data_IF_062780478154
#
_entry.id   IF_062780478154
#
_cell.length_a   1.000
_cell.length_b   1.000
_cell.length_c   1.000
_cell.angle_alpha   90.00
_cell.angle_beta   90.00
_cell.angle_gamma   90.00
#
_symmetry.space_group_name_H-M   'P 1'
#
loop_
_entity.id
_entity.type
_entity.pdbx_description
1 polymer ?
#
# COMPACT_ATOMS: atom_id res chain seq x y z
N UNK A 1 -26.14 -57.53 18.41
CA UNK A 1 -25.73 -56.40 19.05
C UNK A 1 -27.08 -55.31 18.47
N UNK A 2 -27.71 -54.68 19.12
CA UNK A 2 -28.93 -53.77 19.21
C UNK A 2 -28.97 -52.93 17.57
N UNK A 3 -30.04 -52.66 17.19
CA UNK A 3 -31.20 -51.72 17.10
C UNK A 3 -32.73 -52.09 16.55
N UNK A 4 -33.66 -51.81 17.57
CA UNK A 4 -34.98 -51.94 17.17
C UNK A 4 -35.48 -50.62 17.52
N UNK A 5 -36.16 -49.83 16.70
CA UNK A 5 -37.04 -48.61 16.58
C UNK A 5 -38.45 -49.01 16.75
N UNK A 6 -39.12 -47.74 17.55
CA UNK A 6 -40.33 -47.44 17.36
C UNK A 6 -41.42 -47.35 18.80
N UNK A 7 -41.39 -46.10 19.30
CA UNK A 7 -42.91 -45.11 18.98
C UNK A 7 -44.19 -45.67 19.65
N UNK A 8 -44.59 -45.18 20.62
CA UNK A 8 -45.83 -44.57 20.91
C UNK A 8 -46.29 -44.14 22.16
N UNK A 9 -47.37 -43.13 21.94
CA UNK A 9 -47.75 -42.61 22.91
C UNK A 9 -49.17 -42.83 23.69
N UNK A 10 -49.31 -42.90 25.31
CA UNK A 10 -50.78 -42.13 25.42
C UNK A 10 -51.16 -41.70 26.81
N UNK A 11 -52.07 -40.58 27.07
CA UNK A 11 -52.03 -39.95 28.24
C UNK A 11 -53.13 -40.86 29.40
N UNK A 12 -53.19 -40.35 30.28
CA UNK A 12 -54.46 -40.45 31.44
C UNK A 12 -54.19 -39.66 32.17
N UNK A 13 -55.30 -38.82 32.42
CA UNK A 13 -55.60 -37.31 34.11
C UNK A 13 -56.16 -38.48 35.42
N UNK A 14 -55.55 -37.74 36.29
CA UNK A 14 -56.86 -37.93 37.21
C UNK A 14 -56.82 -36.60 38.43
N UNK A 15 -57.75 -36.46 38.53
CA UNK A 15 -58.28 -34.76 39.35
C UNK A 15 -58.03 -35.14 40.82
N UNK A 16 -57.49 -33.73 41.43
CA UNK A 16 -57.80 -33.16 42.74
C UNK A 16 -58.54 -33.94 44.30
N UNK A 17 -57.72 -33.64 45.11
CA UNK A 17 -58.25 -33.19 46.28
C UNK A 17 -57.64 -32.45 47.14
N UNK A 18 -58.11 -31.08 47.84
CA UNK A 18 -57.57 -30.16 48.39
C UNK A 18 -57.59 -30.57 50.01
N UNK A 19 -56.81 -30.27 50.64
CA UNK A 19 -57.26 -29.96 51.92
C UNK A 19 -56.60 -28.89 52.56
N UNK A 20 -56.76 -27.76 52.46
CA UNK A 20 -56.74 -26.46 53.72
C UNK A 20 -55.17 -26.36 54.88
N UNK A 21 -54.42 -25.38 54.33
CA UNK A 21 -53.67 -24.37 55.55
C UNK A 21 -53.58 -23.27 54.26
N UNK A 22 -54.32 -21.97 54.90
CA UNK A 22 -53.99 -20.85 54.41
C UNK A 22 -52.67 -20.44 54.63
N UNK A 23 -51.71 -19.75 54.10
CA UNK A 23 -50.89 -18.77 54.45
C UNK A 23 -50.37 -17.23 53.33
N UNK A 24 -51.57 -16.94 53.52
CA UNK A 24 -52.28 -15.57 52.11
C UNK A 24 -51.66 -14.38 52.74
N UNK A 25 -51.76 -14.16 54.04
CA UNK A 25 -51.81 -12.91 54.64
C UNK A 25 -50.05 -12.34 55.20
N UNK A 26 -49.49 -13.51 55.00
CA UNK A 26 -47.96 -13.04 55.17
C UNK A 26 -47.08 -13.05 54.04
N UNK A 27 -47.39 -13.53 53.10
CA UNK A 27 -46.87 -13.17 51.39
C UNK A 27 -47.27 -12.04 51.09
N UNK A 28 -48.08 -11.48 50.80
CA UNK A 28 -48.49 -9.73 50.19
C UNK A 28 -47.80 -8.51 51.39
N UNK A 29 -47.32 -8.84 52.55
CA UNK A 29 -46.39 -7.91 52.93
C UNK A 29 -44.97 -8.17 52.89
N UNK A 30 -44.68 -9.07 52.70
CA UNK A 30 -43.03 -9.56 52.36
C UNK A 30 -42.19 -8.94 51.18
N UNK A 31 -43.94 -9.21 50.16
CA UNK A 31 -43.40 -9.08 48.69
C UNK A 31 -43.33 -7.10 48.28
N UNK A 32 -44.20 -6.66 49.28
CA UNK A 32 -44.09 -5.13 49.14
C UNK A 32 -43.29 -4.44 50.07
N UNK A 33 -42.82 -5.06 50.65
CA UNK A 33 -41.63 -4.51 51.26
C UNK A 33 -40.19 -4.91 50.37
N UNK A 34 -40.07 -6.00 49.94
CA UNK A 34 -39.10 -6.21 48.75
C UNK A 34 -38.98 -5.36 47.76
N UNK A 35 -40.64 -5.28 46.99
CA UNK A 35 -40.64 -4.38 46.14
C UNK A 35 -40.24 -2.90 46.02
N UNK A 36 -40.50 -2.19 47.59
CA UNK A 36 -40.09 -0.99 48.21
C UNK A 36 -38.42 -1.35 48.32
N UNK A 37 -37.99 -1.98 48.49
CA UNK A 37 -36.57 -1.72 48.61
C UNK A 37 -35.93 -2.15 47.17
N UNK A 38 -36.67 -2.88 46.50
CA UNK A 38 -35.81 -3.00 45.06
C UNK A 38 -36.04 -1.56 44.51
N UNK A 39 -37.14 -1.06 44.48
CA UNK A 39 -37.16 1.19 43.60
C UNK A 39 -36.73 1.72 44.90
N UNK A 40 -36.11 1.47 45.77
CA UNK A 40 -35.05 2.26 46.54
C UNK A 40 -33.93 2.23 46.07
N UNK A 41 -33.30 0.43 45.39
CA UNK A 41 -32.36 0.36 45.10
C UNK A 41 -32.10 0.76 44.14
N UNK A 42 -32.67 1.14 42.84
CA UNK A 42 -32.98 1.06 41.58
C UNK A 42 -32.17 3.00 40.92
N UNK A 43 -32.84 3.78 42.08
CA UNK A 43 -32.17 4.84 42.10
C UNK A 43 -30.79 5.07 42.55
N UNK A 44 -30.67 4.40 43.40
CA UNK A 44 -28.95 4.34 44.10
C UNK A 44 -28.44 3.88 42.78
N UNK A 45 -28.70 2.73 42.13
CA UNK A 45 -27.77 1.50 41.36
C UNK A 45 -27.08 2.60 39.99
N UNK A 46 -28.30 3.78 39.47
CA UNK A 46 -28.59 4.47 38.83
C UNK A 46 -27.39 5.88 39.23
N UNK A 47 -27.37 6.10 40.33
CA UNK A 47 -26.77 7.10 40.58
C UNK A 47 -25.25 6.54 41.20
N UNK A 48 -25.21 5.33 41.28
CA UNK A 48 -23.46 4.50 41.08
C UNK A 48 -22.91 4.33 40.07
N UNK A 49 -23.95 4.14 38.85
CA UNK A 49 -23.45 3.84 37.97
C UNK A 49 -23.16 5.16 36.88
N UNK A 50 -23.82 6.40 37.21
CA UNK A 50 -23.61 7.83 36.63
C UNK A 50 -22.06 8.75 37.41
N UNK A 51 -21.83 7.91 38.57
CA UNK A 51 -20.90 8.57 39.42
C UNK A 51 -19.57 7.70 39.21
N UNK A 52 -19.77 6.33 38.92
CA UNK A 52 -18.42 5.72 38.21
C UNK A 52 -18.59 6.16 36.67
N UNK A 53 -19.30 6.43 35.98
CA UNK A 53 -19.07 7.27 34.45
C UNK A 53 -17.76 8.30 34.19
N UNK A 54 -18.44 9.23 35.69
CA UNK A 54 -17.85 10.19 35.77
C UNK A 54 -16.42 10.47 36.68
N UNK A 55 -16.63 9.02 37.46
CA UNK A 55 -14.68 8.77 37.90
C UNK A 55 -13.81 7.71 36.87
N UNK A 56 -14.07 7.22 36.11
CA UNK A 56 -13.71 6.68 34.69
C UNK A 56 -12.22 7.02 34.37
N UNK A 57 -11.23 6.99 34.59
CA UNK A 57 -10.24 7.37 34.09
C UNK A 57 -10.16 7.69 32.28
N UNK A 58 -10.80 6.99 31.45
CA UNK A 58 -11.22 7.32 30.41
C UNK A 58 -12.17 8.36 30.07
N UNK A 59 -12.75 8.84 30.95
CA UNK A 59 -13.05 10.91 31.25
C UNK A 59 -12.35 11.61 31.20
N UNK A 60 -10.91 11.03 31.76
CA UNK A 60 -10.14 12.64 32.24
C UNK A 60 -8.85 12.61 31.03
N UNK A 61 -8.80 11.74 29.62
CA UNK A 61 -7.81 12.08 28.81
C UNK A 61 -8.44 12.87 27.69
N UNK A 62 -8.08 14.01 27.43
CA UNK A 62 -8.25 14.37 26.22
C UNK A 62 -8.86 13.52 25.12
N UNK A 63 -9.95 14.38 24.31
CA UNK A 63 -10.27 14.07 22.77
C UNK A 63 -8.67 13.75 21.67
N UNK A 64 -7.95 14.66 21.91
CA UNK A 64 -6.56 14.52 21.07
C UNK A 64 -5.59 14.24 21.51
N UNK A 65 -5.32 13.79 22.98
CA UNK A 65 -4.45 12.32 23.33
C UNK A 65 -4.97 10.68 22.91
N UNK A 66 -6.36 10.97 23.02
CA UNK A 66 -6.94 9.99 23.00
C UNK A 66 -6.50 9.18 21.07
N UNK A 67 -6.72 10.20 20.30
CA UNK A 67 -6.49 10.35 18.68
C UNK A 67 -5.23 9.81 18.56
N UNK A 68 -4.00 10.79 19.58
CA UNK A 68 -2.82 10.40 19.12
C UNK A 68 -2.47 8.79 19.53
N UNK A 69 -2.72 8.55 20.86
CA UNK A 69 -3.13 7.01 21.15
C UNK A 69 -3.17 5.96 19.98
N UNK A 70 -4.51 6.34 19.55
CA UNK A 70 -5.18 5.45 18.21
C UNK A 70 -3.80 5.73 17.20
N UNK A 71 -3.35 6.89 17.06
CA UNK A 71 -2.83 6.42 16.01
C UNK A 71 -1.53 6.34 16.19
N UNK A 72 -0.90 5.80 17.40
CA UNK A 72 0.28 4.89 17.35
C UNK A 72 0.00 3.42 17.54
N UNK A 73 -1.27 3.28 17.91
CA UNK A 73 -1.71 1.81 17.69
C UNK A 73 -1.70 0.89 16.74
N UNK A 74 -2.11 2.41 15.25
CA UNK A 74 -2.20 1.44 13.95
C UNK A 74 -0.34 1.72 12.98
N UNK A 75 -0.09 0.39 12.70
CA UNK A 75 0.81 0.23 11.48
C UNK A 75 0.47 1.20 10.61
N UNK A 76 1.33 1.85 10.13
CA UNK A 76 1.44 2.55 8.52
C UNK A 76 2.10 2.30 7.61
N UNK A 77 1.65 1.90 6.42
CA UNK A 77 0.00 1.74 6.18
C UNK A 77 -0.99 0.85 6.83
N UNK A 78 -2.00 1.14 7.75
CA UNK A 78 -3.23 0.27 8.42
C UNK A 78 -3.90 -0.63 6.77
N UNK A 79 -3.61 -1.66 7.35
CA UNK A 79 -4.37 -3.26 6.83
C UNK A 79 -5.41 -2.92 6.90
N UNK A 80 -6.51 -3.54 6.10
CA UNK A 80 -8.21 -3.56 5.77
C UNK A 80 -8.85 -3.88 7.41
N UNK A 81 -7.73 -5.08 7.91
CA UNK A 81 -8.12 -5.65 9.67
C UNK A 81 -8.20 -4.39 10.35
N UNK A 82 -7.09 -3.75 10.20
CA UNK A 82 -6.80 -2.49 11.33
C UNK A 82 -7.77 -1.64 11.20
N UNK A 83 -8.33 -1.24 10.32
CA UNK A 83 -9.40 -0.27 10.05
C UNK A 83 -10.51 -1.18 10.32
N UNK A 84 -10.89 -1.94 10.11
CA UNK A 84 -12.29 -2.74 10.66
C UNK A 84 -11.75 -3.13 12.40
N UNK A 85 -10.57 -3.33 12.66
CA UNK A 85 -10.76 -3.19 13.95
C UNK A 85 -11.48 -1.85 14.86
N UNK A 86 -10.46 -0.79 14.39
CA UNK A 86 -10.77 0.38 14.68
C UNK A 86 -12.08 0.86 14.75
N UNK A 87 -13.29 0.32 13.64
CA UNK A 87 -14.47 0.81 13.52
C UNK A 87 -15.26 -0.28 14.72
N UNK A 88 -14.56 -1.84 15.27
CA UNK A 88 -15.87 -2.87 15.63
C UNK A 88 -15.12 -2.73 16.53
N UNK A 89 -13.72 -2.49 17.22
CA UNK A 89 -13.23 -2.76 18.59
C UNK A 89 -13.37 -1.42 19.26
N UNK A 90 -12.08 -1.18 18.71
CA UNK A 90 -11.65 0.51 19.14
C UNK A 90 -13.41 1.49 19.27
N UNK A 91 -13.72 2.19 18.17
CA UNK A 91 -15.02 2.47 18.37
C UNK A 91 -16.18 2.17 18.94
N UNK A 92 -16.40 0.56 19.80
CA UNK A 92 -17.24 0.28 20.44
C UNK A 92 -17.15 0.20 21.83
N UNK A 93 -15.69 0.09 22.69
CA UNK A 93 -15.12 1.04 24.30
C UNK A 93 -16.22 1.48 24.41
N UNK A 94 -16.45 2.97 24.01
CA UNK A 94 -17.86 4.11 24.61
C UNK A 94 -18.08 4.75 23.69
N UNK A 95 -18.57 5.63 23.90
CA UNK A 95 -18.85 6.97 22.69
C UNK A 95 -17.96 8.36 22.39
N UNK A 96 -17.41 8.65 23.77
CA UNK A 96 -16.46 9.30 23.15
C UNK A 96 -15.13 8.57 22.84
N UNK A 97 -14.84 7.30 22.55
CA UNK A 97 -13.59 6.74 21.59
C UNK A 97 -14.42 6.32 20.16
N UNK A 98 -15.47 6.17 20.06
CA UNK A 98 -16.08 6.49 19.07
C UNK A 98 -16.09 7.52 18.18
N UNK A 99 -16.51 8.47 18.80
CA UNK A 99 -16.54 9.56 18.50
C UNK A 99 -14.87 10.35 18.12
N UNK A 100 -14.10 10.07 18.78
CA UNK A 100 -12.57 9.97 18.55
C UNK A 100 -12.09 9.85 17.47
N UNK A 101 -13.02 8.06 17.21
CA UNK A 101 -11.99 7.43 16.12
C UNK A 101 -12.84 7.79 14.63
N UNK A 102 -14.13 7.67 14.98
CA UNK A 102 -14.79 8.48 13.39
C UNK A 102 -14.43 9.94 13.00
N UNK A 103 -14.20 11.14 13.81
CA UNK A 103 -13.94 12.36 14.17
C UNK A 103 -12.42 12.43 13.57
N UNK A 104 -11.66 11.27 13.80
CA UNK A 104 -9.86 11.52 13.41
C UNK A 104 -9.38 11.05 12.12
N UNK A 105 -9.45 12.28 11.36
CA UNK A 105 -9.44 11.42 10.19
C UNK A 105 -8.30 11.03 9.55
N UNK A 106 -6.96 11.19 10.08
CA UNK A 106 -5.91 10.51 10.06
C UNK A 106 -5.42 8.93 10.47
N UNK A 107 -6.89 8.83 11.00
CA UNK A 107 -6.80 7.35 11.56
C UNK A 107 -7.17 6.68 9.97
N UNK A 108 -7.86 7.29 8.98
CA UNK A 108 -8.24 6.49 7.84
C UNK A 108 -7.67 6.92 6.39
N UNK A 109 -6.30 7.98 6.73
CA UNK A 109 -5.56 8.11 5.73
C UNK A 109 -4.73 7.12 5.09
N UNK A 110 -4.61 6.35 5.52
CA UNK A 110 -3.19 5.07 5.40
C UNK A 110 -4.07 3.82 5.02
N UNK A 111 -3.61 3.19 3.84
CA UNK A 111 -4.90 2.27 3.71
C UNK A 111 -3.60 1.48 2.65
N UNK A 112 -3.68 -0.15 3.61
CA UNK A 112 -3.15 -1.39 2.98
C UNK A 112 -3.99 -2.14 2.67
N UNK A 113 -4.15 -2.50 0.75
CA UNK A 113 -4.73 -3.75 0.66
C UNK A 113 -4.16 -4.39 -0.23
N UNK A 114 -3.80 -6.04 0.46
CA UNK A 114 -3.26 -6.72 0.09
C UNK A 114 -3.83 -8.20 -0.29
N UNK A 115 -3.41 -9.28 -1.34
CA UNK A 115 -4.12 -9.42 -2.10
C UNK A 115 -4.60 -11.15 -1.75
N UNK A 116 -3.92 -11.05 -0.53
CA UNK A 116 -3.81 -12.66 0.61
C UNK A 116 -5.17 -12.53 1.44
N UNK A 117 -5.82 -11.72 1.41
CA UNK A 117 -6.67 -10.86 2.43
C UNK A 117 -8.27 -11.98 1.51
N UNK A 118 -8.52 -12.82 1.50
CA UNK A 118 -9.45 -13.71 0.94
C UNK A 118 -10.47 -13.28 1.51
N UNK A 119 -10.58 -13.09 3.07
CA UNK A 119 -11.67 -12.83 4.19
C UNK A 119 -12.61 -11.60 4.07
N UNK A 120 -11.14 -10.54 3.39
CA UNK A 120 -12.15 -9.30 3.30
C UNK A 120 -12.60 -8.98 2.29
N UNK A 121 -13.97 -8.45 2.20
CA UNK A 121 -14.15 -7.75 0.64
C UNK A 121 -13.68 -6.32 0.72
N UNK A 122 -12.79 -6.19 -0.10
CA UNK A 122 -12.08 -4.88 -0.10
C UNK A 122 -12.31 -3.82 -0.34
N UNK A 123 -13.40 -3.97 -1.65
CA UNK A 123 -14.25 -3.16 -2.35
C UNK A 123 -15.30 -2.01 -1.14
N UNK A 124 -16.29 -3.14 -0.27
CA UNK A 124 -17.07 -2.45 1.01
C UNK A 124 -16.00 -1.86 1.86
N UNK A 125 -15.09 -2.24 2.38
CA UNK A 125 -14.27 -1.50 3.16
C UNK A 125 -13.48 -0.20 2.49
N UNK A 126 -13.13 -0.26 1.50
CA UNK A 126 -12.69 0.92 0.48
C UNK A 126 -14.17 2.08 0.81
N UNK A 127 -15.37 1.72 0.16
CA UNK A 127 -16.15 2.40 0.16
C UNK A 127 -16.88 2.93 1.54
N UNK A 128 -16.04 2.27 2.71
CA UNK A 128 -16.86 2.74 4.20
C UNK A 128 -16.01 3.36 4.77
N UNK A 129 -14.14 3.30 4.30
CA UNK A 129 -13.54 3.91 5.44
C UNK A 129 -12.87 5.68 4.49
N UNK A 130 -13.01 5.16 3.28
CA UNK A 130 -12.11 6.49 2.26
C UNK A 130 -12.87 7.83 3.02
N UNK A 131 -14.18 7.56 2.90
CA UNK A 131 -15.01 8.88 3.20
C UNK A 131 -14.47 9.71 4.16
N UNK A 132 -14.16 8.75 5.57
CA UNK A 132 -13.54 9.44 6.86
C UNK A 132 -12.43 9.66 6.88
N UNK A 133 -11.90 9.47 5.91
CA UNK A 133 -10.13 10.36 5.74
C UNK A 133 -10.74 11.54 5.59
N UNK A 134 -11.81 12.02 5.17
CA UNK A 134 -11.98 13.17 4.70
C UNK A 134 -11.25 14.04 3.78
N UNK A 135 -10.02 14.91 4.05
CA UNK A 135 -9.31 15.75 3.37
C UNK A 135 -7.67 15.72 3.21
N UNK A 136 -8.06 14.14 4.23
CA UNK A 136 -6.40 14.37 4.64
C UNK A 136 -5.90 13.41 3.34
N UNK A 137 -4.34 13.66 3.17
CA UNK A 137 -3.53 13.41 1.97
C UNK A 137 -4.02 11.86 2.25
N UNK A 138 -3.92 10.98 1.34
CA UNK A 138 -3.91 9.73 1.73
C UNK A 138 -2.29 8.96 1.17
N UNK A 139 -2.04 7.83 1.88
CA UNK A 139 -1.10 7.18 1.61
C UNK A 139 -1.64 5.73 1.26
N UNK A 140 -1.01 4.93 -0.01
CA UNK A 140 -2.25 3.57 -0.16
C UNK A 140 -1.21 2.76 -0.47
N UNK A 141 -1.49 1.45 -0.55
CA UNK A 141 -1.04 0.71 -1.38
C UNK A 141 -1.95 -0.32 -1.25
N UNK A 142 -2.05 -1.02 -3.16
CA UNK A 142 -3.06 -1.93 -3.13
C UNK A 142 -2.45 -2.62 -4.08
N UNK A 143 -2.68 -3.79 -3.95
CA UNK A 143 -2.47 -4.80 -4.91
C UNK A 143 -4.25 -5.66 -5.47
N UNK A 144 -4.20 -4.83 -6.71
CA UNK A 144 -5.88 -5.54 -7.32
C UNK A 144 -5.84 -6.99 -8.05
N UNK A 145 -5.09 -7.64 -7.57
CA UNK A 145 -5.32 -8.90 -8.27
C UNK A 145 -6.32 -10.07 -7.76
N UNK A 146 -7.50 -10.10 -8.26
CA UNK A 146 -8.84 -10.92 -8.04
C UNK A 146 -9.39 -10.03 -8.11
N UNK A 147 -9.47 -8.49 -8.29
CA UNK A 147 -10.32 -7.63 -7.84
C UNK A 147 -10.44 -6.10 -8.32
N UNK A 148 -10.73 -6.31 -9.61
CA UNK A 148 -10.59 -5.44 -10.53
C UNK A 148 -11.36 -3.50 -10.49
N UNK A 149 -12.56 -3.94 -9.75
CA UNK A 149 -13.09 -2.91 -8.91
C UNK A 149 -12.48 -1.81 -8.19
N UNK A 150 -11.39 -2.21 -7.84
CA UNK A 150 -10.67 -1.27 -6.33
C UNK A 150 -10.06 -0.10 -7.29
N UNK A 151 -9.35 -0.14 -8.55
CA UNK A 151 -8.43 0.48 -8.79
C UNK A 151 -9.54 2.00 -9.46
N UNK A 152 -10.88 2.34 -9.82
CA UNK A 152 -11.66 2.83 -10.28
C UNK A 152 -12.10 3.44 -9.11
N UNK A 153 -12.15 3.26 -8.39
CA UNK A 153 -12.90 3.26 -6.61
C UNK A 153 -11.65 4.29 -5.89
N UNK A 154 -10.46 4.09 -6.01
CA UNK A 154 -9.24 4.74 -5.67
C UNK A 154 -8.80 6.06 -6.21
N UNK A 155 -9.20 5.41 -7.76
CA UNK A 155 -9.16 6.76 -8.45
C UNK A 155 -10.33 7.96 -8.74
N UNK A 156 -11.50 8.09 -7.97
CA UNK A 156 -12.02 9.36 -7.78
C UNK A 156 -11.33 9.70 -6.57
N UNK A 157 -10.94 9.13 -5.32
CA UNK A 157 -9.76 10.06 -5.01
C UNK A 157 -8.89 10.48 -5.16
N UNK A 158 -7.91 10.48 -6.45
CA UNK A 158 -6.37 11.06 -6.58
C UNK A 158 -6.14 12.34 -6.13
N UNK A 159 -6.79 13.20 -6.50
CA UNK A 159 -6.68 14.63 -6.12
C UNK A 159 -5.77 14.78 -4.07
N UNK A 160 -6.56 13.56 -3.59
CA UNK A 160 -5.89 13.62 -2.18
C UNK A 160 -4.54 12.54 -2.12
N UNK A 161 -4.16 11.87 -3.33
CA UNK A 161 -2.97 11.19 -3.30
C UNK A 161 -1.29 11.19 -3.24
N UNK A 162 -1.05 11.38 -2.00
CA UNK A 162 0.07 11.83 -1.24
C UNK A 162 1.06 10.65 -1.90
N UNK A 163 1.24 9.79 -1.45
CA UNK A 163 1.86 8.49 -1.44
C UNK A 163 1.04 7.00 -2.24
N UNK A 164 1.64 6.72 -3.34
CA UNK A 164 0.79 5.32 -4.03
C UNK A 164 1.55 4.04 -4.40
N UNK A 165 1.39 3.29 -3.94
CA UNK A 165 2.25 1.70 -4.85
C UNK A 165 1.11 1.17 -5.12
N UNK A 166 1.06 0.61 -6.17
CA UNK A 166 0.00 0.08 -6.92
C UNK A 166 0.79 -1.23 -7.80
N UNK A 167 0.07 -2.15 -7.60
CA UNK A 167 0.36 -3.39 -7.67
C UNK A 167 -0.86 -3.88 -8.63
N UNK A 168 -0.44 -3.80 -10.22
CA UNK A 168 -2.34 -3.59 -11.11
C UNK A 168 -1.82 -4.46 -12.87
N UNK A 169 -2.81 -5.12 -12.77
CA UNK A 169 -2.84 -5.30 -14.29
C UNK A 169 -2.87 -4.93 -15.12
N UNK A 170 -1.96 -4.76 -17.11
CA UNK A 170 -1.64 -3.73 -18.06
C UNK A 170 -2.82 -3.83 -18.38
N UNK A 171 -4.55 -4.37 -17.96
CA UNK A 171 -5.92 -4.45 -18.58
C UNK A 171 -6.15 -3.17 -17.36
N UNK A 172 -5.75 -3.14 -16.16
CA UNK A 172 -6.36 -2.25 -15.03
C UNK A 172 -5.58 -1.05 -15.89
N UNK A 173 -4.21 -0.56 -16.17
CA UNK A 173 -3.80 0.65 -16.50
C UNK A 173 -4.16 0.89 -18.05
N UNK A 174 -4.27 0.67 -18.57
CA UNK A 174 -5.20 0.91 -19.81
C UNK A 174 -7.09 1.41 -19.81
N UNK A 175 -7.38 0.54 -18.48
CA UNK A 175 -8.97 1.66 -18.43
C UNK A 175 -8.83 2.53 -17.85
N UNK A 176 -7.50 2.71 -17.27
CA UNK A 176 -7.30 3.87 -16.17
C UNK A 176 -7.53 4.88 -16.91
N UNK A 177 -8.68 6.14 -17.00
CA UNK A 177 -8.28 7.69 -17.34
C UNK A 177 -7.51 8.61 -16.21
N UNK A 178 -6.75 8.95 -17.41
CA UNK A 178 -5.53 10.74 -16.66
C UNK A 178 -6.01 10.74 -15.48
N UNK A 179 -5.93 11.05 -14.34
CA UNK A 179 -6.53 11.74 -13.09
C UNK A 179 -5.40 12.21 -12.67
N UNK A 180 -6.07 13.64 -12.11
CA UNK A 180 -5.49 14.80 -11.61
C UNK A 180 -4.43 14.20 -10.18
N UNK A 181 -3.80 14.54 -9.88
CA UNK A 181 -3.13 14.10 -9.07
C UNK A 181 -1.72 15.15 -8.30
N UNK A 182 -2.48 16.54 -7.57
CA UNK A 182 -1.42 17.59 -7.14
C UNK A 182 -1.23 17.59 -6.17
N UNK A 183 -0.79 16.33 -5.48
CA UNK A 183 -0.28 16.44 -4.35
C UNK A 183 0.63 15.06 -4.17
N UNK A 184 0.51 14.23 -5.29
CA UNK A 184 1.33 13.28 -5.17
C UNK A 184 3.06 13.08 -4.99
N UNK A 185 3.57 13.06 -4.08
CA UNK A 185 5.13 13.42 -3.57
C UNK A 185 6.03 11.46 -4.19
N UNK A 186 5.45 10.49 -3.97
CA UNK A 186 5.84 9.17 -4.34
C UNK A 186 4.99 8.32 -5.24
N UNK A 187 5.11 8.02 -6.32
CA UNK A 187 4.27 6.80 -7.19
C UNK A 187 5.07 5.38 -7.22
N UNK A 188 5.15 4.40 -6.80
CA UNK A 188 5.61 3.56 -7.08
C UNK A 188 4.46 2.28 -7.95
N UNK A 189 4.93 1.91 -9.48
CA UNK A 189 3.49 1.02 -10.05
C UNK A 189 4.56 -0.21 -10.30
N UNK A 190 3.57 -1.35 -10.06
CA UNK A 190 3.88 -2.87 -10.48
C UNK A 190 2.78 -3.02 -11.56
N UNK A 191 3.44 -3.31 -12.65
CA UNK A 191 2.30 -4.01 -13.81
C UNK A 191 2.83 -5.93 -14.00
N UNK A 192 1.98 -6.47 -13.53
CA UNK A 192 2.27 -8.02 -13.08
C UNK A 192 2.40 -9.07 -14.28
N UNK A 193 1.32 -8.54 -15.43
CA UNK A 193 1.28 -9.28 -16.63
C UNK A 193 1.87 -9.00 -17.72
N UNK A 194 2.14 -9.40 -19.44
CA UNK A 194 2.53 -8.84 -19.97
C UNK A 194 1.39 -7.74 -20.89
N UNK A 195 2.47 -6.87 -21.70
CA UNK A 195 1.76 -5.80 -22.11
C UNK A 195 0.92 -6.59 -23.22
N UNK A 196 0.03 -5.99 -23.40
CA UNK A 196 -1.21 -6.09 -24.74
C UNK A 196 -0.30 -5.12 -25.75
N UNK A 197 -0.50 -5.62 -26.87
CA UNK A 197 -0.22 -4.81 -28.72
C UNK A 197 -1.19 -3.49 -28.53
N UNK A 198 -2.38 -3.14 -28.38
CA UNK A 198 -3.12 -2.09 -28.02
C UNK A 198 -2.90 -1.24 -27.45
N UNK A 199 -1.54 -1.49 -25.55
CA UNK A 199 -1.75 -0.71 -25.03
C UNK A 199 -1.16 0.70 -25.03
N UNK A 200 -1.98 1.80 -24.84
CA UNK A 200 -1.43 3.82 -25.18
C UNK A 200 -0.42 4.17 -24.81
N UNK A 201 0.17 3.66 -23.75
CA UNK A 201 1.20 3.86 -22.84
C UNK A 201 1.23 3.22 -21.08
N UNK A 202 2.19 3.09 -20.61
CA UNK A 202 1.78 2.35 -19.00
C UNK A 202 2.23 4.07 -18.59
N UNK A 203 1.44 4.32 -17.25
CA UNK A 203 1.33 5.38 -16.57
C UNK A 203 0.68 6.02 -17.01
N UNK A 204 0.26 6.20 -18.36
CA UNK A 204 -1.09 7.21 -18.96
C UNK A 204 -1.42 8.36 -18.00
N UNK A 205 -2.16 7.33 -17.03
CA UNK A 205 -3.18 7.78 -15.89
C UNK A 205 -2.62 9.31 -15.17
N UNK A 206 -1.35 8.81 -15.13
CA UNK A 206 -0.34 10.15 -13.96
C UNK A 206 0.17 11.06 -15.47
N UNK A 207 -0.71 11.87 -16.01
CA UNK A 207 -0.32 12.82 -16.67
C UNK A 207 0.28 14.12 -16.17
N UNK A 208 -0.37 14.61 -15.22
CA UNK A 208 0.08 15.74 -14.22
C UNK A 208 0.31 15.36 -12.57
N UNK A 209 1.73 15.43 -12.89
CA UNK A 209 2.47 15.37 -11.43
C UNK A 209 2.97 16.26 -10.80
N UNK A 210 2.52 17.64 -10.14
CA UNK A 210 3.30 18.78 -10.37
C UNK A 210 4.34 18.70 -8.70
N UNK A 211 4.14 17.19 -7.97
CA UNK A 211 4.87 17.27 -6.43
C UNK A 211 5.44 16.32 -6.71
N UNK A 212 5.68 15.04 -7.73
CA UNK A 212 5.73 14.53 -7.56
C UNK A 212 7.76 14.35 -7.77
N UNK A 213 8.26 13.17 -6.80
CA UNK A 213 9.65 13.73 -5.86
C UNK A 213 10.06 12.09 -6.45
N UNK A 214 9.39 11.15 -6.44
CA UNK A 214 9.81 9.47 -6.44
C UNK A 214 8.87 8.71 -6.81
N UNK A 215 9.57 8.14 -8.24
CA UNK A 215 8.76 7.07 -9.22
C UNK A 215 9.31 5.94 -9.42
N UNK A 216 8.85 4.86 -9.00
CA UNK A 216 9.37 3.79 -9.04
C UNK A 216 8.48 2.52 -10.07
N UNK A 217 9.12 2.68 -11.21
CA UNK A 217 8.15 1.45 -12.01
C UNK A 217 8.69 0.18 -12.37
N UNK A 218 7.87 -0.85 -12.03
CA UNK A 218 8.29 -2.00 -12.14
C UNK A 218 7.86 -3.17 -13.14
N UNK A 219 8.21 -3.49 -14.02
CA UNK A 219 7.59 -4.52 -15.11
C UNK A 219 8.26 -6.25 -15.37
N UNK A 220 7.37 -6.41 -16.02
CA UNK A 220 7.58 -7.92 -16.72
C UNK A 220 7.63 -8.63 -18.19
N UNK A 221 7.72 -7.47 -18.77
CA UNK A 221 7.87 -7.69 -20.41
C UNK A 221 8.62 -6.50 -20.79
N UNK A 222 9.18 -7.25 -22.61
CA UNK A 222 9.92 -6.08 -23.04
C UNK A 222 9.13 -5.23 -23.55
N UNK A 223 8.04 -5.29 -24.31
CA UNK A 223 6.63 -4.47 -24.78
C UNK A 223 6.73 -3.53 -23.66
N UNK A 224 6.61 -2.98 -22.23
CA UNK A 224 6.67 -2.24 -21.65
C UNK A 224 7.88 -0.98 -21.40
N UNK A 225 9.25 -1.63 -22.04
CA UNK A 225 9.78 -0.50 -21.97
C UNK A 225 9.75 0.82 -23.36
N UNK A 226 9.12 -0.35 -24.01
CA UNK A 226 8.56 0.62 -25.63
C UNK A 226 7.23 1.86 -25.73
N UNK A 227 6.90 1.13 -24.45
CA UNK A 227 4.90 2.34 -24.45
C UNK A 227 5.46 2.42 -22.89
N UNK A 228 6.45 2.96 -22.03
CA UNK A 228 6.06 3.83 -20.94
C UNK A 228 6.43 5.01 -21.18
N UNK A 229 5.17 5.38 -20.63
CA UNK A 229 5.12 7.08 -20.82
C UNK A 229 5.04 7.81 -19.33
N UNK A 230 6.24 8.26 -19.25
CA UNK A 230 6.52 8.69 -18.04
C UNK A 230 5.81 9.96 -17.55
N UNK A 231 5.30 10.03 -16.29
CA UNK A 231 4.75 11.67 -15.95
C UNK A 231 5.41 13.04 -16.22
N UNK A 232 4.88 14.26 -16.33
CA UNK A 232 4.80 15.22 -16.46
C UNK A 232 5.56 16.11 -14.81
N UNK A 233 6.46 15.39 -14.53
CA UNK A 233 6.35 16.30 -12.95
C UNK A 233 8.53 17.42 -12.96
N UNK A 234 8.27 18.16 -13.02
CA UNK A 234 9.23 19.77 -12.80
C UNK A 234 10.39 19.04 -11.84
N UNK A 235 9.82 18.34 -10.94
CA UNK A 235 10.61 18.59 -9.19
C UNK A 235 11.06 16.76 -9.25
N UNK A 236 11.03 15.50 -10.42
CA UNK A 236 11.35 14.78 -9.98
C UNK A 236 13.00 14.21 -9.45
N UNK A 237 13.32 13.80 -8.53
CA UNK A 237 14.83 13.58 -8.07
C UNK A 237 15.21 11.90 -8.12
N UNK A 238 13.92 11.43 -8.03
CA UNK A 238 14.58 9.44 -7.74
C UNK A 238 13.61 9.18 -8.83
N UNK A 239 14.35 8.16 -9.32
CA UNK A 239 13.93 7.42 -10.63
C UNK A 239 14.30 6.14 -10.54
N UNK A 240 13.30 5.04 -10.19
CA UNK A 240 13.86 3.62 -10.10
C UNK A 240 12.84 3.20 -10.98
N UNK A 241 13.40 2.34 -12.55
CA UNK A 241 13.08 1.47 -13.19
C UNK A 241 13.57 0.55 -13.43
N UNK A 242 12.46 -0.65 -13.25
CA UNK A 242 13.45 -2.67 -13.13
C UNK A 242 12.13 -2.55 -13.88
N UNK A 243 12.64 -3.27 -14.84
CA UNK A 243 12.12 -4.19 -16.10
C UNK A 243 13.00 -5.28 -15.98
N UNK A 244 12.44 -6.38 -15.93
CA UNK A 244 12.58 -7.88 -16.27
C UNK A 244 12.07 -9.12 -16.67
N UNK A 245 12.38 -9.70 -18.05
CA UNK A 245 11.90 -10.30 -18.39
C UNK A 245 12.84 -11.88 -18.48
N UNK A 246 12.19 -12.63 -18.32
CA UNK A 246 12.82 -14.25 -18.56
C UNK A 246 13.04 -14.83 -19.92
N UNK A 247 12.53 -14.32 -20.94
CA UNK A 247 12.40 -14.72 -22.42
C UNK A 247 13.22 -13.38 -23.23
N UNK A 248 13.37 -12.69 -22.79
CA UNK A 248 13.50 -11.81 -24.00
C UNK A 248 14.82 -10.92 -23.43
N UNK A 249 15.33 -10.25 -23.84
CA UNK A 249 16.34 -8.83 -23.92
C UNK A 249 15.56 -7.75 -24.16
N UNK A 250 16.24 -6.94 -23.21
CA UNK A 250 15.95 -4.99 -23.43
C UNK A 250 17.12 -4.45 -24.05
N UNK A 251 16.27 -3.31 -24.53
CA UNK A 251 17.42 -2.39 -25.65
C UNK A 251 17.06 -0.66 -24.44
N UNK A 252 18.05 -0.38 -24.08
CA UNK A 252 17.95 0.55 -23.51
C UNK A 252 17.57 1.81 -24.26
N UNK A 253 17.30 1.30 -25.32
CA UNK A 253 16.80 2.84 -26.72
C UNK A 253 15.65 3.17 -26.16
N UNK A 254 14.76 2.20 -26.15
CA UNK A 254 13.24 2.46 -25.26
C UNK A 254 13.00 3.14 -24.27
N UNK A 255 14.18 3.44 -23.36
CA UNK A 255 13.60 3.95 -22.12
C UNK A 255 14.70 5.41 -22.06
N UNK A 256 15.77 5.33 -22.63
CA UNK A 256 16.76 6.86 -22.77
C UNK A 256 16.02 7.79 -23.06
N UNK A 257 14.77 8.13 -23.98
CA UNK A 257 13.87 9.34 -23.80
C UNK A 257 13.06 9.91 -22.99
N UNK A 258 13.14 8.81 -21.96
CA UNK A 258 12.32 8.85 -20.73
C UNK A 258 12.97 8.94 -19.66
N UNK A 259 14.16 8.56 -19.77
CA UNK A 259 15.19 8.80 -18.66
C UNK A 259 15.64 10.50 -18.95
N UNK A 260 15.96 11.03 -19.94
CA UNK A 260 17.04 12.16 -20.81
C UNK A 260 15.95 12.90 -20.28
N UNK A 261 14.37 12.96 -19.79
CA UNK A 261 13.37 14.15 -19.36
C UNK A 261 13.82 14.82 -18.41
N UNK A 262 14.39 13.80 -17.33
CA UNK A 262 14.44 14.62 -16.20
C UNK A 262 16.20 14.52 -15.69
N UNK A 263 16.97 14.97 -16.82
CA UNK A 263 18.29 14.88 -16.83
C UNK A 263 18.89 16.13 -15.97
N UNK A 264 18.51 16.87 -15.46
CA UNK A 264 18.46 18.10 -15.20
C UNK A 264 17.88 17.98 -13.06
N UNK A 265 17.26 17.15 -12.97
CA UNK A 265 16.72 17.06 -11.86
C UNK A 265 17.07 15.70 -10.97
N UNK A 266 17.26 14.77 -11.63
CA UNK A 266 17.40 13.40 -10.97
C UNK A 266 18.37 13.55 -10.12
N UNK A 267 18.74 13.11 -8.73
CA UNK A 267 19.82 12.41 -7.84
C UNK A 267 20.17 11.10 -7.57
N UNK A 268 18.69 10.65 -7.64
CA UNK A 268 19.31 8.96 -7.93
C UNK A 268 18.47 8.43 -8.94
N UNK A 269 19.53 7.24 -9.68
CA UNK A 269 18.64 6.88 -10.57
C UNK A 269 18.57 5.61 -10.77
N UNK A 270 18.01 4.44 -10.80
CA UNK A 270 18.40 3.28 -10.72
C UNK A 270 17.50 2.59 -12.02
N UNK A 271 18.53 2.00 -12.94
CA UNK A 271 18.12 1.17 -14.09
C UNK A 271 18.25 -0.18 -14.08
N UNK A 272 17.43 -0.67 -13.24
CA UNK A 272 17.47 -2.63 -13.91
C UNK A 272 16.87 -2.85 -15.05
N UNK A 273 17.65 -3.66 -16.05
CA UNK A 273 16.64 -4.17 -17.17
C UNK A 273 17.33 -5.87 -17.13
N UNK A 274 16.91 -6.86 -16.75
CA UNK A 274 17.00 -8.16 -16.73
C UNK A 274 16.27 -8.71 -18.34
N UNK A 275 17.16 -9.48 -18.72
CA UNK A 275 17.09 -10.62 -19.54
C UNK A 275 17.76 -11.78 -19.75
N UNK A 276 17.10 -12.74 -20.53
CA UNK A 276 17.54 -14.12 -20.90
C UNK A 276 18.41 -13.81 -22.40
N UNK A 277 19.65 -14.16 -21.86
CA UNK A 277 20.56 -13.95 -22.99
C UNK A 277 21.95 -12.96 -23.18
N UNK A 278 22.64 -13.23 -24.33
CA UNK A 278 23.79 -11.72 -24.51
C UNK A 278 22.66 -10.80 -25.12
N UNK A 279 22.29 -10.00 -24.74
CA UNK A 279 22.14 -8.74 -26.04
C UNK A 279 22.61 -9.03 -26.89
N UNK A 280 21.92 -9.45 -28.59
CA UNK A 280 22.45 -9.97 -29.83
C UNK A 280 22.97 -8.54 -29.52
N UNK A 281 24.67 -7.92 -29.95
CA UNK A 281 25.68 -7.35 -30.21
C UNK A 281 24.70 -6.56 -31.15
N UNK A 282 23.97 -6.01 -31.01
CA UNK A 282 23.74 -4.64 -32.22
C UNK A 282 24.98 -3.88 -32.67
N UNK A 283 25.89 -4.21 -33.25
CA UNK A 283 27.71 -3.77 -33.61
C UNK A 283 27.03 -2.04 -33.63
N UNK A 284 26.66 -1.18 -32.55
CA UNK A 284 26.75 -0.19 -32.41
C UNK A 284 28.16 0.92 -32.80
N UNK A 285 28.56 -0.21 -34.33
CA UNK A 285 29.26 1.89 -35.32
C UNK A 285 28.20 2.63 -35.37
N UNK A 286 28.77 3.83 -34.80
CA UNK A 286 28.15 4.60 -35.78
C UNK A 286 27.13 5.59 -35.16
N UNK A 287 26.48 5.74 -33.51
CA UNK A 287 26.30 7.58 -33.63
C UNK A 287 27.34 8.25 -33.24
N UNK A 288 27.58 9.69 -32.99
CA UNK A 288 28.16 10.87 -32.57
C UNK A 288 26.87 11.65 -31.27
N UNK A 289 26.39 10.34 -30.47
CA UNK A 289 25.37 10.87 -29.57
C UNK A 289 25.56 11.54 -28.44
N UNK A 290 24.97 12.56 -28.92
CA UNK A 290 25.30 13.68 -27.76
C UNK A 290 24.98 13.44 -26.12
N UNK A 291 26.77 13.01 -25.41
CA UNK A 291 26.17 12.27 -24.18
C UNK A 291 25.27 13.17 -23.40
N UNK A 292 24.28 12.32 -22.61
CA UNK A 292 23.37 12.92 -21.75
C UNK A 292 23.95 13.26 -20.09
N UNK A 293 24.22 14.77 -20.23
CA UNK A 293 24.57 14.87 -19.09
C UNK A 293 23.14 15.06 -17.84
N UNK A 294 23.86 14.39 -16.64
CA UNK A 294 23.01 14.37 -15.29
C UNK A 294 24.02 15.25 -14.52
N UNK A 295 23.92 16.41 -14.40
CA UNK A 295 24.49 17.73 -13.51
C UNK A 295 24.30 17.17 -11.88
N UNK A 296 23.07 16.81 -11.79
CA UNK A 296 22.64 16.93 -10.49
C UNK A 296 22.60 15.26 -9.51
N UNK A 297 23.14 13.91 -10.47
CA UNK A 297 23.45 12.98 -9.93
C UNK A 297 24.62 12.71 -9.01
N UNK A 298 23.67 12.15 -7.86
CA UNK A 298 24.78 11.55 -6.91
C UNK A 298 24.82 10.10 -6.73
N UNK A 299 23.83 9.54 -7.12
CA UNK A 299 23.59 7.71 -6.78
C UNK A 299 23.08 7.57 -7.96
N UNK A 300 23.79 6.01 -8.83
CA UNK A 300 23.57 5.38 -9.94
C UNK A 300 23.46 4.24 -9.28
N UNK A 301 22.58 3.18 -9.68
CA UNK A 301 22.75 2.09 -9.76
C UNK A 301 21.55 1.46 -10.53
N UNK A 302 22.76 0.20 -11.54
CA UNK A 302 22.82 -0.38 -12.79
C UNK A 302 22.63 -2.21 -12.88
N UNK A 303 21.37 -2.75 -13.22
CA UNK A 303 21.41 -4.20 -13.34
C UNK A 303 21.64 -4.49 -14.58
N UNK A 304 22.00 -5.76 -15.15
CA UNK A 304 21.50 -6.30 -15.95
C UNK A 304 22.39 -5.58 -17.30
N UNK A 305 21.17 -5.35 -18.40
CA UNK A 305 21.74 -4.75 -19.62
C UNK A 305 21.45 -2.95 -19.15
N UNK A 306 20.79 -2.51 -18.42
CA UNK A 306 21.13 -0.89 -17.70
C UNK A 306 22.40 -0.71 -17.53
N UNK A 307 24.07 -1.56 -17.72
CA UNK A 307 25.13 -1.23 -18.44
C UNK A 307 25.13 -0.23 -19.50
N UNK A 308 24.13 -0.46 -20.59
CA UNK A 308 24.03 0.33 -21.81
C UNK A 308 23.96 1.63 -21.38
N UNK A 309 24.06 2.41 -20.32
CA UNK A 309 23.73 3.58 -20.25
C UNK A 309 24.58 4.17 -19.96
N UNK A 310 25.94 3.69 -19.55
CA UNK A 310 27.58 4.02 -19.18
C UNK A 310 27.90 4.29 -20.33
N UNK A 311 27.96 4.59 -21.66
CA UNK A 311 28.48 4.99 -22.49
C UNK A 311 27.77 6.06 -23.25
N UNK A 312 26.61 6.70 -22.54
CA UNK A 312 25.47 7.15 -23.15
C UNK A 312 25.36 8.55 -21.92
N UNK A 313 25.93 8.77 -21.23
CA UNK A 313 25.81 9.11 -19.82
C UNK A 313 27.33 10.24 -18.99
N UNK A 314 26.90 11.43 -18.56
CA UNK A 314 28.11 11.74 -18.05
C UNK A 314 27.24 12.26 -16.55
N UNK A 315 28.00 12.18 -15.21
CA UNK A 315 27.30 12.11 -14.24
C UNK A 315 28.73 12.42 -13.26
N UNK A 316 28.92 14.00 -13.66
CA UNK A 316 29.70 14.59 -12.84
C UNK A 316 30.39 15.03 -11.56
N UNK A 317 29.24 14.49 -10.57
CA UNK A 317 28.90 14.80 -9.38
C UNK A 317 28.18 13.42 -8.69
N UNK A 318 28.69 12.56 -9.53
CA UNK A 318 28.10 11.06 -8.89
C UNK A 318 29.32 10.79 -7.49
N UNK A 319 28.33 10.03 -6.67
CA UNK A 319 29.53 9.76 -5.06
C UNK A 319 29.09 7.98 -5.25
N UNK A 320 27.94 7.66 -5.51
CA UNK A 320 27.59 5.86 -5.26
C UNK A 320 27.44 5.92 -6.46
N UNK A 321 27.68 4.69 -6.86
CA UNK A 321 27.49 3.49 -7.82
C UNK A 321 26.95 2.24 -7.44
N UNK A 322 26.36 1.64 -7.99
CA UNK A 322 25.99 0.30 -7.47
C UNK A 322 25.82 -0.12 -9.01
N UNK A 323 26.13 -1.51 -8.96
CA UNK A 323 26.76 -2.13 -10.60
C UNK A 323 25.92 -3.55 -10.56
N UNK A 324 24.98 -4.28 -10.79
CA UNK A 324 24.62 -5.47 -10.67
C UNK A 324 24.72 -6.38 -11.96
N UNK A 325 26.36 -7.18 -12.28
CA UNK A 325 25.89 -7.63 -13.42
C UNK A 325 26.36 -9.24 -13.63
N UNK A 326 26.52 -9.70 -14.57
CA UNK A 326 27.36 -11.20 -15.02
C UNK A 326 28.52 -10.83 -16.10
N UNK A 327 29.91 -11.99 -15.10
CA UNK A 327 31.01 -11.77 -15.41
C UNK A 327 31.37 -11.17 -17.12
N UNK A 328 30.82 -11.58 -17.63
CA UNK A 328 31.12 -11.37 -19.54
C UNK A 328 31.16 -10.33 -19.60
N UNK A 329 30.41 -9.51 -19.65
CA UNK A 329 30.72 -7.65 -20.26
C UNK A 329 31.01 -6.52 -18.97
N UNK A 330 31.14 -6.63 -17.57
CA UNK A 330 31.38 -5.93 -16.65
C UNK A 330 32.38 -5.42 -16.72
N UNK A 331 33.62 -6.06 -17.65
CA UNK A 331 35.04 -5.08 -17.07
C UNK A 331 35.24 -4.06 -18.61
N UNK A 332 34.94 -3.82 -19.60
CA UNK A 332 35.82 -2.84 -20.71
C UNK A 332 34.28 -1.74 -20.56
N UNK A 333 33.11 -2.24 -20.40
CA UNK A 333 32.18 -0.88 -20.40
C UNK A 333 32.27 -0.14 -18.99
N UNK A 334 32.49 -0.87 -18.09
CA UNK A 334 32.66 0.17 -16.85
C UNK A 334 33.86 0.30 -16.66
N UNK A 335 35.01 0.05 -17.21
CA UNK A 335 36.45 0.67 -16.98
C UNK A 335 36.61 1.95 -17.94
N UNK A 336 35.88 1.58 -19.28
CA UNK A 336 35.55 3.16 -20.06
C UNK A 336 35.05 4.04 -19.14
N UNK A 337 34.26 3.66 -18.54
CA UNK A 337 33.09 4.71 -17.97
C UNK A 337 33.94 5.68 -16.71
N UNK A 338 34.88 5.14 -15.64
CA UNK A 338 35.56 5.43 -15.07
C UNK A 338 36.70 6.17 -15.17
N UNK A 339 37.30 5.95 -16.48
CA UNK A 339 38.60 6.68 -17.14
C UNK A 339 38.14 7.66 -17.80
N UNK A 340 36.90 7.79 -18.19
CA UNK A 340 36.45 9.05 -19.07
C UNK A 340 36.71 10.23 -18.23
N UNK A 341 36.05 10.43 -17.31
CA UNK A 341 36.12 11.56 -16.30
C UNK A 341 36.11 11.40 -14.91
N UNK A 342 37.16 12.57 -14.29
CA UNK A 342 37.29 12.06 -12.77
C UNK A 342 35.95 12.70 -12.08
N UNK A 343 35.65 10.95 -11.78
CA UNK A 343 34.66 10.80 -10.66
C UNK A 343 34.46 10.73 -9.24
N UNK A 344 34.41 11.75 -8.70
CA UNK A 344 34.55 11.19 -6.95
C UNK A 344 33.77 10.68 -6.48
N UNK A 345 34.01 9.13 -6.49
CA UNK A 345 33.23 8.11 -6.32
C UNK A 345 33.61 7.59 -4.79
N UNK A 346 32.77 7.57 -3.89
CA UNK A 346 33.04 7.88 -2.66
C UNK A 346 32.57 6.35 -2.32
N UNK A 347 31.77 5.43 -2.71
CA UNK A 347 31.66 4.29 -2.75
C UNK A 347 31.03 3.51 -3.59
N UNK A 348 31.40 2.28 -4.19
CA UNK A 348 31.76 1.80 -5.21
C UNK A 348 30.86 0.11 -4.69
N UNK A 349 29.90 -0.34 -5.01
CA UNK A 349 29.32 -1.67 -4.85
C UNK A 349 29.23 -2.30 -6.37
N UNK A 350 29.58 -3.29 -6.42
CA UNK A 350 29.71 -4.38 -7.11
C UNK A 350 29.18 -6.04 -6.59
N UNK A 351 28.22 -5.80 -7.30
CA UNK A 351 26.93 -7.14 -7.13
C UNK A 351 27.33 -8.31 -8.13
N UNK A 352 27.40 -9.61 -7.86
CA UNK A 352 27.61 -10.56 -9.37
C UNK A 352 26.44 -11.12 -9.21
N UNK A 353 25.35 -10.66 -9.76
CA UNK A 353 24.20 -12.14 -10.28
C UNK A 353 23.44 -12.44 -9.68
N UNK A 354 22.56 -11.68 -8.99
CA UNK A 354 21.58 -11.70 -7.82
C UNK A 354 20.43 -12.16 -9.10
N UNK A 355 20.27 -13.24 -8.91
CA UNK A 355 19.03 -13.81 -9.56
C UNK A 355 17.79 -13.70 -8.68
N UNK A 356 17.80 -13.06 -7.97
CA UNK A 356 16.86 -12.61 -7.07
C UNK A 356 17.16 -11.45 -6.29
N UNK A 357 16.68 -10.28 -6.92
CA UNK A 357 16.78 -8.92 -6.38
C UNK A 357 15.53 -9.14 -5.52
N UNK A 358 15.16 -9.57 -4.76
CA UNK A 358 13.96 -9.45 -3.88
C UNK A 358 13.36 -8.19 -3.12
N UNK A 359 12.40 -7.81 -2.86
CA UNK A 359 11.77 -6.75 -3.03
C UNK A 359 12.00 -6.35 -1.90
N UNK A 360 12.66 -7.21 -0.50
CA UNK A 360 13.66 -6.38 0.52
C UNK A 360 15.44 -6.06 0.35
N UNK A 361 15.62 -6.48 -1.01
CA UNK A 361 17.02 -6.00 -0.94
C UNK A 361 16.60 -4.42 -1.50
N UNK A 362 15.78 -4.09 -2.52
CA UNK A 362 15.70 -2.41 -3.36
C UNK A 362 14.73 -2.20 -1.98
N UNK A 363 13.85 -2.56 -1.01
CA UNK A 363 13.28 -1.88 0.14
C UNK A 363 14.76 -1.61 1.38
N UNK A 364 15.70 -2.65 1.10
CA UNK A 364 16.42 -2.13 1.57
C UNK A 364 17.47 -0.88 1.33
N UNK A 365 17.77 -1.05 0.02
CA UNK A 365 17.93 0.46 -0.72
C UNK A 365 17.35 2.31 -0.66
N UNK A 366 16.16 1.53 -0.63
CA UNK A 366 15.02 2.87 -0.67
C UNK A 366 14.81 3.32 1.11
N UNK A 367 15.17 3.09 1.85
CA UNK A 367 14.99 3.48 3.44
C UNK A 367 16.88 4.23 3.56
#
# INVERSE_FOLDING_TARGET
>A
MQRDSGSVTLKTSVQVEEEDISPQAKASSVDADDDALRAACDPVASQIAVNRSITAPEQRLPPELLAEIFLHLQKRPSSMLELIELDRIIARVCTTWRHVVLGTPRLWSSINVHAQSDTVDAEKCLRRYLPLSRSCPLYILCNTAGQPGLLPLLSEHASRWQHINLQISSAESRAMTPVATPLLERAQVHVRDALDAEHPGLLRFLQYTPRLRVLAFKGQSKEMAAKLSLPMSPVLVVLHLVLIDLLTSYSLTSVLPTIQQYRKTLKTLTCGLGGAGPAASESTQSAADERIQFPALLWLAVFGAGLELFPRISTPKLLMLLVDTGPAIFPSVFLDFLEREPLNIRVLQLLYNCRACSETDITMLLR
#
